data_IF_692684356140
#
_entry.id   IF_692684356140
#
_cell.length_a   1.000
_cell.length_b   1.000
_cell.length_c   1.000
_cell.angle_alpha   90.00
_cell.angle_beta   90.00
_cell.angle_gamma   90.00
#
_symmetry.space_group_name_H-M   'P 1'
#
loop_
_entity.id
_entity.type
_entity.pdbx_description
1 polymer ?
#
# COMPACT_ATOMS: atom_id res chain seq x y z
N UNK A 1 -8.34 32.29 -3.19
CA UNK A 1 -7.25 32.52 -2.40
C UNK A 1 -6.05 31.59 -2.92
N UNK A 2 -5.09 32.32 -4.17
CA UNK A 2 -3.96 31.56 -4.64
C UNK A 2 -3.00 31.54 -4.36
N UNK A 3 -2.72 32.69 -2.83
CA UNK A 3 -1.61 32.18 -1.93
C UNK A 3 -2.06 31.19 -1.28
N UNK A 4 -2.41 30.98 -0.29
CA UNK A 4 -2.66 30.26 0.50
C UNK A 4 -2.30 28.36 -0.08
N UNK A 5 -2.75 28.32 -1.26
CA UNK A 5 -3.08 27.48 -2.01
C UNK A 5 -1.58 26.82 -2.38
N UNK A 6 -0.35 28.30 -2.85
CA UNK A 6 0.63 27.79 -2.93
C UNK A 6 1.42 27.58 -2.01
N UNK A 7 1.44 28.12 -0.51
CA UNK A 7 1.73 28.04 0.43
C UNK A 7 1.97 26.48 1.07
N UNK A 8 0.72 26.15 0.90
CA UNK A 8 0.30 24.85 1.47
C UNK A 8 0.12 24.03 0.59
N UNK A 9 0.35 24.24 -0.85
CA UNK A 9 -0.66 22.77 -1.77
C UNK A 9 -1.45 22.38 -1.44
N UNK A 10 -2.13 22.49 -2.70
CA UNK A 10 -3.81 21.79 -2.82
C UNK A 10 -3.66 20.32 -2.77
N UNK A 11 -4.20 19.75 -2.14
CA UNK A 11 -4.62 17.95 -2.31
C UNK A 11 -4.86 17.61 -3.41
N UNK A 12 -3.78 16.71 -3.65
CA UNK A 12 -4.13 16.03 -4.92
C UNK A 12 -5.24 15.23 -4.99
N UNK A 13 -6.39 15.39 -6.27
CA UNK A 13 -7.61 14.35 -5.62
C UNK A 13 -7.03 12.88 -6.06
N UNK A 14 -7.61 12.38 -5.49
CA UNK A 14 -7.59 10.41 -5.25
C UNK A 14 -9.02 10.33 -5.50
N UNK A 15 -9.37 9.83 -6.89
CA UNK A 15 -10.77 9.07 -6.90
C UNK A 15 -11.12 7.79 -6.27
N UNK A 16 -12.15 7.54 -6.41
CA UNK A 16 -12.51 6.37 -5.02
C UNK A 16 -12.09 5.34 -5.54
N UNK A 17 -12.53 5.25 -7.35
CA UNK A 17 -11.61 4.35 -8.23
C UNK A 17 -10.37 3.71 -7.57
N UNK A 18 -9.23 4.52 -7.70
CA UNK A 18 -8.02 4.46 -7.34
C UNK A 18 -7.79 3.94 -5.99
N UNK A 19 -8.26 4.99 -4.86
CA UNK A 19 -8.73 4.42 -3.32
C UNK A 19 -9.17 3.14 -3.26
N UNK A 20 -10.26 2.76 -3.90
CA UNK A 20 -10.49 0.95 -4.06
C UNK A 20 -9.30 0.30 -5.05
N UNK A 21 -8.83 0.19 -5.56
CA UNK A 21 -8.20 -0.17 -6.25
C UNK A 21 -6.72 -0.45 -5.62
N UNK A 22 -6.22 1.08 -4.67
CA UNK A 22 -5.15 0.49 -3.64
C UNK A 22 -5.42 0.26 -2.65
N UNK A 23 -6.90 0.08 -2.23
CA UNK A 23 -7.30 -1.00 -1.06
C UNK A 23 -7.40 -1.99 -1.18
N UNK A 24 -8.57 -2.65 -1.50
CA UNK A 24 -9.15 -3.57 -1.85
C UNK A 24 -8.53 -4.32 -3.13
N UNK A 25 -8.50 -3.76 -4.31
CA UNK A 25 -7.81 -4.25 -5.26
C UNK A 25 -8.72 -4.79 -6.46
N UNK A 26 -8.29 -4.87 -7.10
CA UNK A 26 -9.51 -5.26 -8.55
C UNK A 26 -8.81 -7.01 -9.36
N UNK A 27 -10.15 -7.55 -9.06
CA UNK A 27 -9.93 -8.98 -9.24
C UNK A 27 -10.44 -9.62 -10.44
N UNK A 28 -9.97 -10.55 -11.12
CA UNK A 28 -10.93 -10.96 -12.31
C UNK A 28 -12.02 -11.68 -12.22
N UNK A 29 -12.73 -12.16 -13.27
CA UNK A 29 -14.00 -12.74 -13.28
C UNK A 29 -14.08 -14.16 -12.36
N UNK A 30 -12.69 -14.94 -12.31
CA UNK A 30 -12.84 -15.84 -11.76
C UNK A 30 -12.34 -15.66 -10.27
N UNK A 31 -12.11 -14.68 -9.71
CA UNK A 31 -11.94 -14.39 -8.85
C UNK A 31 -10.31 -13.93 -8.07
N UNK A 32 -9.38 -14.52 -8.98
CA UNK A 32 -7.94 -13.99 -9.02
C UNK A 32 -7.62 -12.37 -9.01
N UNK A 33 -6.91 -11.98 -7.98
CA UNK A 33 -6.48 -10.63 -7.70
C UNK A 33 -5.90 -10.63 -8.91
N UNK A 34 -6.15 -9.37 -9.70
CA UNK A 34 -5.01 -8.63 -10.97
C UNK A 34 -4.19 -7.73 -10.40
N UNK A 35 -4.21 -6.95 -9.61
CA UNK A 35 -3.64 -5.77 -8.94
C UNK A 35 -4.33 -5.00 -8.24
N UNK A 36 -3.23 -3.97 -7.36
CA UNK A 36 -3.50 -3.24 -6.34
C UNK A 36 -3.85 -3.73 -5.09
N UNK A 37 -4.68 -3.57 -4.05
CA UNK A 37 -4.91 -4.24 -3.06
C UNK A 37 -3.84 -4.77 -1.95
N UNK A 38 -4.10 -3.52 -1.22
CA UNK A 38 -2.95 -3.26 -0.49
C UNK A 38 -2.98 -2.68 0.99
N UNK A 39 -4.63 -2.94 1.10
CA UNK A 39 -5.27 -2.44 2.47
C UNK A 39 -5.91 -3.83 3.18
N UNK A 40 -6.40 -3.57 4.09
CA UNK A 40 -6.84 -4.43 5.27
C UNK A 40 -8.17 -5.24 4.74
N UNK A 41 -8.63 -4.26 3.97
CA UNK A 41 -10.23 -5.11 2.58
C UNK A 41 -9.53 -5.83 1.66
N UNK A 42 -8.23 -6.16 0.95
CA UNK A 42 -7.87 -6.93 0.43
C UNK A 42 -7.70 -7.96 0.94
N UNK A 43 -7.16 -8.27 2.21
CA UNK A 43 -7.16 -9.31 3.08
C UNK A 43 -8.57 -10.38 3.50
N UNK A 44 -9.46 -9.14 3.74
CA UNK A 44 -10.69 -9.57 4.28
C UNK A 44 -11.28 -9.51 3.16
N UNK A 45 -10.79 -9.47 1.70
CA UNK A 45 -12.01 -10.08 0.45
C UNK A 45 -11.07 -11.64 0.55
N UNK A 46 -10.04 -11.48 0.28
CA UNK A 46 -9.15 -12.85 0.24
C UNK A 46 -10.12 -14.08 0.99
N UNK A 47 -9.96 -13.44 2.29
CA UNK A 47 -10.27 -14.27 3.00
C UNK A 47 -11.54 -15.10 3.39
N UNK A 48 -12.81 -13.80 2.62
CA UNK A 48 -14.08 -14.40 2.44
C UNK A 48 -14.12 -15.36 0.89
N UNK A 49 -13.56 -15.07 0.01
CA UNK A 49 -13.48 -15.73 -0.81
C UNK A 49 -12.44 -16.93 -0.81
N UNK A 50 -12.15 -17.25 0.33
CA UNK A 50 -11.06 -18.68 0.58
C UNK A 50 -9.89 -18.75 -0.43
N UNK A 51 -9.49 -17.41 -0.47
CA UNK A 51 -8.21 -16.95 -1.76
C UNK A 51 -7.46 -16.99 -0.60
N UNK A 52 -5.97 -18.01 -0.93
CA UNK A 52 -4.69 -18.24 -0.35
C UNK A 52 -4.01 -17.10 -0.28
N UNK A 53 -3.34 -16.66 1.44
CA UNK A 53 -2.30 -15.40 0.99
C UNK A 53 -1.34 -16.31 1.96
N UNK A 54 -0.30 -15.11 2.17
CA UNK A 54 1.02 -15.64 3.41
C UNK A 54 1.46 -14.45 3.55
N UNK A 55 1.29 -14.10 4.83
CA UNK A 55 1.91 -12.63 5.33
C UNK A 55 3.48 -13.21 6.03
N UNK A 56 4.65 -13.26 5.39
CA UNK A 56 5.51 -13.82 5.51
C UNK A 56 6.45 -13.35 6.57
N UNK A 57 6.36 -11.18 7.06
CA UNK A 57 6.87 -10.48 7.39
C UNK A 57 6.11 -9.68 7.80
N UNK A 58 5.96 -8.96 9.05
CA UNK A 58 5.27 -7.72 9.73
C UNK A 58 6.28 -6.88 9.99
N UNK A 59 6.90 -5.84 9.68
CA UNK A 59 7.61 -4.53 10.48
C UNK A 59 6.95 -4.23 11.45
N UNK A 60 7.76 -3.46 12.54
CA UNK A 60 7.34 -3.47 13.58
C UNK A 60 6.11 -2.20 13.45
N UNK A 61 6.24 -1.05 12.43
CA UNK A 61 5.51 -0.25 11.82
C UNK A 61 4.07 -0.56 11.63
N UNK A 62 3.69 -1.59 11.54
CA UNK A 62 2.51 -2.67 11.13
C UNK A 62 2.55 -3.18 9.64
N UNK A 63 3.16 -2.54 8.57
CA UNK A 63 3.13 -3.30 7.18
C UNK A 63 3.90 -4.29 7.25
N UNK A 64 2.72 -5.48 6.20
CA UNK A 64 3.21 -6.80 6.02
C UNK A 64 3.24 -6.66 4.66
N UNK A 65 4.31 -7.98 4.40
CA UNK A 65 4.88 -8.40 3.09
C UNK A 65 4.62 -9.34 3.02
N UNK A 66 4.50 -10.18 1.97
CA UNK A 66 4.28 -11.70 1.47
C UNK A 66 3.81 -11.79 0.38
N UNK A 67 2.96 -12.96 0.15
CA UNK A 67 2.61 -13.33 -1.33
C UNK A 67 0.85 -14.09 -1.22
N UNK A 68 0.28 -14.14 -2.55
CA UNK A 68 -0.68 -14.55 -2.85
C UNK A 68 -0.58 -15.57 -3.90
N UNK A 69 -0.57 -16.96 -4.02
CA UNK A 69 0.05 -18.06 -4.76
C UNK A 69 -0.85 -17.85 -5.91
N UNK A 70 -2.14 -17.37 -5.61
CA UNK A 70 -3.06 -17.29 -7.23
C UNK A 70 -3.11 -16.10 -7.87
N UNK A 71 -1.83 -14.94 -7.54
CA UNK A 71 -1.84 -13.70 -8.28
C UNK A 71 -1.99 -13.45 -9.24
N UNK A 72 -2.76 -12.93 -10.24
CA UNK A 72 -2.22 -13.13 -11.64
C UNK A 72 -0.98 -12.60 -12.28
N UNK A 73 -0.12 -12.06 -11.20
CA UNK A 73 1.64 -11.67 -11.24
C UNK A 73 2.14 -12.25 -11.03
N UNK A 74 3.22 -13.16 -11.56
CA UNK A 74 4.03 -14.27 -11.09
C UNK A 74 4.56 -13.98 -10.15
N UNK A 75 5.50 -12.80 -9.81
CA UNK A 75 6.28 -12.34 -8.87
C UNK A 75 5.63 -12.14 -7.38
N UNK A 76 3.98 -12.00 -7.45
CA UNK A 76 3.18 -11.44 -6.40
C UNK A 76 3.18 -13.01 -6.18
N UNK A 77 3.55 -13.92 -6.29
CA UNK A 77 3.09 -15.60 -6.22
C UNK A 77 3.81 -16.25 -4.81
N UNK A 78 5.19 -15.87 -4.69
CA UNK A 78 6.07 -16.30 -3.61
C UNK A 78 6.27 -14.54 -3.17
N UNK A 79 7.45 -15.09 -1.77
CA UNK A 79 8.10 -14.28 -1.55
C UNK A 79 7.31 -12.76 -0.69
N UNK A 80 8.15 -11.72 -0.29
CA UNK A 80 7.73 -10.64 0.07
C UNK A 80 7.19 -9.72 -0.91
N UNK A 81 6.69 -9.88 -2.11
CA UNK A 81 6.19 -9.55 -3.40
C UNK A 81 5.24 -8.28 -3.08
N UNK A 82 4.05 -8.87 -2.18
CA UNK A 82 2.83 -8.39 -2.37
C UNK A 82 2.90 -7.60 -0.92
N UNK A 83 2.71 -6.34 -0.59
CA UNK A 83 2.84 -5.45 0.57
C UNK A 83 1.10 -4.75 0.84
N UNK A 84 0.87 -4.94 1.98
CA UNK A 84 -0.31 -4.56 2.58
C UNK A 84 0.07 -3.47 4.01
N UNK A 85 -0.47 -2.18 3.86
CA UNK A 85 -0.52 -1.28 4.74
C UNK A 85 -0.98 -2.02 6.05
N UNK A 86 -0.75 -1.23 7.56
CA UNK A 86 -1.22 -1.78 8.46
C UNK A 86 -2.43 -1.97 8.76
N UNK A 87 -2.59 -2.78 9.25
CA UNK A 87 -3.98 -3.68 9.75
C UNK A 87 -5.30 -2.27 9.85
N UNK A 88 -5.23 -1.55 11.25
CA UNK A 88 -5.40 -0.39 11.65
C UNK A 88 -5.82 0.86 10.55
N UNK A 89 -5.14 0.56 9.35
CA UNK A 89 -5.20 1.57 7.81
C UNK A 89 -6.92 1.38 7.22
N UNK A 90 -7.83 2.61 7.51
CA UNK A 90 -8.90 2.47 6.71
C UNK A 90 -8.19 3.24 5.32
N UNK A 91 -9.75 3.33 4.47
CA UNK A 91 -9.63 4.04 2.96
C UNK A 91 -9.00 5.79 3.10
N UNK A 92 -9.63 6.41 4.24
CA UNK A 92 -9.42 7.58 4.42
C UNK A 92 -7.80 7.72 4.82
N UNK A 93 -7.04 6.91 5.77
CA UNK A 93 -5.86 6.92 5.92
C UNK A 93 -4.58 7.09 4.73
N UNK A 94 -5.25 5.49 3.91
CA UNK A 94 -4.62 5.34 2.48
C UNK A 94 -4.52 6.71 2.11
N UNK A 95 -5.57 7.35 1.53
CA UNK A 95 -5.55 8.32 0.79
C UNK A 95 -5.02 9.19 1.07
N UNK A 96 -4.91 10.16 2.91
CA UNK A 96 -3.96 11.11 3.31
C UNK A 96 -2.54 10.64 3.12
N UNK A 97 -2.31 9.62 3.65
CA UNK A 97 -0.73 9.00 3.43
C UNK A 97 -0.57 9.74 1.74
N UNK A 98 -1.58 8.72 0.40
CA UNK A 98 -1.36 9.40 -0.77
C UNK A 98 -0.96 10.56 -1.12
N UNK A 99 -1.63 11.53 -0.47
CA UNK A 99 -1.95 13.14 -0.47
C UNK A 99 -0.70 13.70 -0.57
N UNK A 100 -0.61 13.24 1.41
CA UNK A 100 1.25 13.58 1.67
C UNK A 100 2.47 13.70 0.51
N UNK A 101 2.18 12.17 0.41
CA UNK A 101 3.19 11.64 -0.59
C UNK A 101 3.23 12.54 -1.77
N UNK A 102 2.36 13.08 -2.54
CA UNK A 102 1.86 13.40 -3.37
C UNK A 102 2.30 15.68 -3.40
N UNK A 103 2.79 15.73 -2.53
CA UNK A 103 3.19 17.26 -2.15
C UNK A 103 4.87 17.21 -3.09
N UNK A 104 4.33 18.34 -3.24
CA UNK A 104 5.92 18.94 -3.39
C UNK A 104 5.99 18.86 -5.35
N UNK A 105 7.03 18.27 -5.83
CA UNK A 105 7.00 18.17 -7.08
C UNK A 105 5.94 17.21 -7.62
N UNK A 106 5.65 17.76 -8.96
CA UNK A 106 4.69 16.90 -9.62
C UNK A 106 5.40 15.08 -10.26
N UNK A 107 4.64 14.85 -10.27
CA UNK A 107 5.07 13.32 -11.00
C UNK A 107 4.78 13.04 -12.26
N UNK A 108 5.30 12.53 -12.76
CA UNK A 108 5.00 12.52 -14.46
C UNK A 108 4.53 10.96 -14.18
N UNK A 109 3.40 10.86 -15.37
CA UNK A 109 2.67 9.29 -15.59
C UNK A 109 3.89 8.53 -15.97
N UNK A 110 3.71 7.38 -15.06
CA UNK A 110 4.37 6.03 -15.21
C UNK A 110 5.46 6.04 -14.35
N UNK A 111 6.28 7.46 -13.31
CA UNK A 111 6.76 7.35 -12.11
C UNK A 111 6.46 6.96 -10.77
N UNK A 112 7.08 6.64 -10.37
CA UNK A 112 7.04 6.45 -9.18
C UNK A 112 7.76 7.25 -7.70
N UNK A 113 6.89 7.72 -7.13
CA UNK A 113 7.37 8.54 -5.85
C UNK A 113 6.88 8.44 -4.21
N UNK A 114 8.42 7.95 -3.51
CA UNK A 114 7.97 7.55 -2.14
C UNK A 114 7.84 8.75 -1.10
N UNK A 115 7.58 8.26 0.10
CA UNK A 115 7.97 9.44 0.87
C UNK A 115 7.15 8.67 2.39
N UNK A 116 6.98 9.52 3.65
CA UNK A 116 6.68 8.69 4.44
C UNK A 116 5.00 9.81 5.01
N UNK A 117 4.26 8.37 5.67
CA UNK A 117 3.14 9.05 6.30
C UNK A 117 3.20 8.09 7.32
N UNK A 118 3.02 8.66 8.69
CA UNK A 118 2.95 7.36 9.98
C UNK A 118 3.79 6.65 10.31
N UNK A 119 4.85 6.88 10.08
CA UNK A 119 6.16 6.19 10.34
C UNK A 119 6.22 5.19 9.16
N UNK A 120 5.17 4.74 8.19
CA UNK A 120 5.40 3.90 6.83
C UNK A 120 5.65 4.46 5.97
N UNK A 121 6.52 3.85 5.42
CA UNK A 121 7.25 4.21 3.99
C UNK A 121 6.68 3.78 2.52
N UNK A 122 5.97 4.75 2.62
CA UNK A 122 4.40 5.14 1.01
C UNK A 122 5.23 5.26 -0.62
N UNK A 123 4.36 4.34 -1.62
CA UNK A 123 4.87 5.17 -2.39
C UNK A 123 3.59 5.19 -3.39
N UNK A 124 3.18 6.20 -4.40
CA UNK A 124 2.45 6.78 -5.20
C UNK A 124 3.01 6.35 -7.08
N UNK A 125 1.62 6.28 -7.54
CA UNK A 125 2.16 6.10 -8.78
C UNK A 125 0.83 7.02 -9.73
N UNK A 126 1.71 7.51 -10.69
CA UNK A 126 0.57 8.57 -11.47
C UNK A 126 0.66 7.74 -12.99
N UNK A 127 -0.95 7.77 -13.46
CA UNK A 127 -1.37 7.26 -14.76
C UNK A 127 -2.22 8.30 -14.95
N UNK A 128 -2.07 8.73 -16.55
CA UNK A 128 -2.86 9.20 -17.23
C UNK A 128 -3.92 10.83 -16.58
N UNK A 129 -2.43 11.77 -15.68
CA UNK A 129 -2.29 12.83 -15.20
C UNK A 129 -2.75 12.60 -13.40
N UNK A 130 -3.07 11.31 -13.07
CA UNK A 130 -3.90 10.86 -11.32
C UNK A 130 -3.02 10.05 -10.72
N UNK A 131 -3.08 10.00 -9.97
CA UNK A 131 -2.62 8.80 -8.84
C UNK A 131 -3.44 8.01 -8.87
N UNK A 132 -2.98 7.06 -9.43
CA UNK A 132 -3.65 5.36 -9.97
C UNK A 132 -3.70 4.16 -8.82
N UNK A 133 -2.20 4.34 -8.21
CA UNK A 133 -2.15 3.46 -6.80
C UNK A 133 -0.97 3.92 -5.73
N UNK A 134 -1.56 3.54 -4.45
CA UNK A 134 -0.90 4.35 -3.14
C UNK A 134 -0.50 2.81 -2.72
N UNK A 135 0.33 2.38 -2.22
CA UNK A 135 1.05 1.42 -1.55
C UNK A 135 2.06 1.41 -0.49
N UNK A 136 2.18 0.51 0.73
CA UNK A 136 3.70 0.17 1.01
C UNK A 136 4.30 0.20 0.33
N UNK A 137 5.77 0.53 0.49
CA UNK A 137 6.92 -0.29 -0.16
C UNK A 137 7.02 -1.56 0.56
N UNK A 138 7.74 -2.67 -0.18
CA UNK A 138 7.97 -4.26 0.21
C UNK A 138 9.16 -4.05 1.22
N UNK A 139 10.38 -3.10 1.19
CA UNK A 139 11.02 -3.06 2.11
C UNK A 139 10.92 -1.67 3.03
N UNK A 140 11.32 -1.69 4.04
CA UNK A 140 10.36 -0.99 4.98
C UNK A 140 11.42 0.22 5.47
N UNK A 141 11.95 1.35 5.10
CA UNK A 141 12.68 2.46 5.23
C UNK A 141 11.86 3.83 6.31
N UNK A 142 12.79 3.72 7.43
CA UNK A 142 12.47 5.25 8.58
C UNK A 142 13.11 6.20 7.55
N UNK A 143 12.76 7.36 7.60
CA UNK A 143 13.15 8.51 7.18
C UNK A 143 14.75 9.02 6.67
N UNK A 144 15.62 8.19 8.00
CA UNK A 144 17.27 7.67 7.72
C UNK A 144 17.70 7.06 6.57
N UNK A 145 16.69 6.17 6.07
CA UNK A 145 17.14 5.72 5.22
C UNK A 145 17.30 4.05 5.45
N UNK A 146 17.33 3.98 6.97
CA UNK A 146 17.83 2.77 7.71
C UNK A 146 16.42 1.48 7.75
N UNK A 147 16.40 0.65 7.55
CA UNK A 147 15.09 -0.66 7.43
C UNK A 147 14.91 -0.96 8.78
N UNK A 148 13.52 -0.40 8.64
CA UNK A 148 12.63 -0.74 9.98
C UNK A 148 13.01 -2.35 10.53
N UNK A 149 12.58 -2.63 11.84
CA UNK A 149 13.20 -3.68 12.35
C UNK A 149 11.51 -4.58 12.37
N UNK A 150 11.59 -5.93 12.16
CA UNK A 150 10.54 -6.81 12.15
C UNK A 150 9.80 -7.04 13.56
N UNK A 151 8.55 -7.02 13.59
CA UNK A 151 7.80 -7.31 14.83
C UNK A 151 8.34 -8.73 15.28
N UNK A 152 8.82 -8.71 16.20
CA UNK A 152 9.43 -10.15 17.15
C UNK A 152 7.68 -11.07 16.96
N UNK A 153 8.01 -12.69 16.59
CA UNK A 153 7.26 -13.04 16.47
C UNK A 153 6.93 -13.39 18.10
N UNK A 154 5.39 -13.75 18.76
CA UNK A 154 5.58 -13.88 20.11
C UNK A 154 5.92 -16.03 20.20
N UNK A 155 6.66 -15.46 21.26
CA UNK A 155 7.36 -17.10 21.87
C UNK A 155 5.96 -18.00 21.66
N UNK A 156 6.30 -19.29 21.17
CA UNK A 156 5.24 -20.36 21.00
C UNK A 156 5.33 -20.82 22.22
N UNK A 157 4.46 -20.98 22.93
CA UNK A 157 4.85 -21.78 24.60
C UNK A 157 4.83 -23.33 24.33
N UNK A 158 5.34 -23.82 24.14
CA UNK A 158 5.32 -25.36 24.21
C UNK A 158 4.58 -26.03 25.59
N UNK A 159 3.55 -26.23 25.15
CA UNK A 159 3.17 -26.96 26.31
C UNK A 159 2.45 -28.39 25.79
#
# INVERSE_FOLDING_TARGET
MGFIKWLFGSKEHISDKALEHSSKGEYQSNGRIKSGGHGQKNINSLKKNNIPYNIEKTYVNGVRVGNVPSHKSPNKRTGDNQSWFPKHWNDGTIKRAGQVVARGKKLKDGETKFGHYGRVNVGIKRTNGKISTIFPTNKQLNKKGVEVRERRKAKRTNR
#
